data_IF_214109054796
#
_entry.id   IF_214109054796
#
_cell.length_a   1.000
_cell.length_b   1.000
_cell.length_c   1.000
_cell.angle_alpha   90.00
_cell.angle_beta   90.00
_cell.angle_gamma   90.00
#
_symmetry.space_group_name_H-M   'P 1'
#
loop_
_entity.id
_entity.type
_entity.pdbx_description
1 polymer ?
#
# COMPACT_ATOMS: atom_id res chain seq x y z
N UNK A 1 0.77 9.92 26.71
CA UNK A 1 1.00 8.34 27.08
C UNK A 1 1.93 7.78 26.13
N UNK A 2 3.13 7.49 26.59
CA UNK A 2 4.07 7.31 25.40
C UNK A 2 3.77 5.78 25.22
N UNK A 3 3.72 5.71 23.96
CA UNK A 3 3.35 4.09 23.65
C UNK A 3 4.14 3.39 23.90
N UNK A 4 3.32 2.07 24.41
CA UNK A 4 5.15 1.46 24.73
C UNK A 4 5.73 0.94 23.56
N UNK A 5 6.60 1.22 23.23
CA UNK A 5 7.51 0.77 21.98
C UNK A 5 7.99 -0.91 22.50
N UNK A 6 7.57 -1.45 21.83
CA UNK A 6 7.94 -2.89 22.12
C UNK A 6 9.48 -2.87 21.76
N UNK A 7 9.87 -3.22 22.87
CA UNK A 7 11.68 -3.10 23.17
C UNK A 7 12.46 -3.74 22.02
N UNK A 8 11.39 -5.16 21.82
CA UNK A 8 12.37 -6.22 20.73
C UNK A 8 11.43 -6.62 19.36
N UNK A 9 11.47 -6.64 18.48
CA UNK A 9 11.26 -7.05 17.27
C UNK A 9 10.87 -8.37 17.35
N UNK A 10 11.08 -8.91 17.75
CA UNK A 10 10.91 -10.59 18.13
C UNK A 10 9.60 -10.40 18.64
N UNK A 11 8.95 -10.04 19.64
CA UNK A 11 7.81 -9.80 20.37
C UNK A 11 6.78 -9.10 19.86
N UNK A 12 7.05 -8.11 18.75
CA UNK A 12 5.92 -7.49 18.25
C UNK A 12 5.54 -8.64 16.72
N UNK A 13 6.79 -9.42 16.28
CA UNK A 13 6.65 -10.59 14.98
C UNK A 13 5.58 -11.86 15.86
N UNK A 14 5.70 -11.91 16.94
CA UNK A 14 4.87 -13.46 17.61
C UNK A 14 3.78 -12.84 18.09
N UNK A 15 3.51 -11.69 18.35
CA UNK A 15 2.56 -11.83 19.58
C UNK A 15 1.69 -10.52 18.58
N UNK A 16 2.34 -9.36 18.53
CA UNK A 16 1.38 -7.87 17.70
C UNK A 16 0.63 -7.96 16.22
N UNK A 17 1.47 -9.01 15.67
CA UNK A 17 0.87 -8.89 13.85
C UNK A 17 0.12 -10.00 13.98
N UNK A 18 0.12 -11.39 15.08
CA UNK A 18 -1.17 -12.09 14.95
C UNK A 18 -2.73 -11.55 15.44
N UNK A 19 -2.91 -10.87 16.44
CA UNK A 19 -3.36 -9.77 17.45
C UNK A 19 -4.09 -8.88 16.12
N UNK A 20 -3.13 -8.09 15.50
CA UNK A 20 -3.51 -6.83 14.48
C UNK A 20 -4.54 -7.23 13.21
N UNK A 21 -3.60 -8.74 12.71
CA UNK A 21 -4.36 -9.46 11.56
C UNK A 21 -5.96 -9.91 12.09
N UNK A 22 -5.81 -10.07 13.30
CA UNK A 22 -7.10 -10.89 13.68
C UNK A 22 -8.29 -9.67 14.19
N UNK A 23 -8.11 -8.66 14.79
CA UNK A 23 -8.82 -7.83 15.34
C UNK A 23 -9.18 -7.08 13.49
N UNK A 24 -8.32 -7.11 12.63
CA UNK A 24 -8.67 -6.89 11.05
C UNK A 24 -9.98 -7.74 10.66
N UNK A 25 -9.67 -8.81 10.58
CA UNK A 25 -10.17 -10.08 10.52
C UNK A 25 -11.86 -9.86 11.47
N UNK A 26 -11.71 -9.45 12.18
CA UNK A 26 -13.17 -9.51 12.92
C UNK A 26 -13.99 -8.36 12.71
N UNK A 27 -12.98 -6.80 12.15
CA UNK A 27 -13.61 -5.57 12.15
C UNK A 27 -14.88 -5.71 10.66
N UNK A 28 -13.88 -6.33 9.65
CA UNK A 28 -14.18 -6.26 8.64
C UNK A 28 -15.05 -7.06 7.99
N UNK A 29 -15.34 -8.23 8.39
CA UNK A 29 -15.56 -9.54 8.31
C UNK A 29 -16.98 -8.80 9.20
N UNK A 30 -17.49 -7.80 10.10
CA UNK A 30 -18.81 -7.36 10.53
C UNK A 30 -19.68 -6.02 10.06
N UNK A 31 -18.31 -5.25 9.52
CA UNK A 31 -18.50 -4.17 8.93
C UNK A 31 -19.00 -4.32 7.27
N UNK A 32 -17.82 -4.78 6.44
CA UNK A 32 -17.31 -5.11 5.00
C UNK A 32 -15.93 -4.02 5.19
N UNK A 33 -15.76 -4.02 3.87
CA UNK A 33 -14.53 -3.25 3.12
C UNK A 33 -13.22 -3.60 2.72
N UNK A 34 -12.38 -2.78 2.33
CA UNK A 34 -11.28 -3.20 1.86
C UNK A 34 -10.59 -4.25 2.80
N UNK A 35 -10.60 -5.46 2.34
CA UNK A 35 -9.75 -6.59 3.13
C UNK A 35 -8.61 -6.76 2.64
N UNK A 36 -8.22 -7.28 1.33
CA UNK A 36 -7.38 -7.78 1.13
C UNK A 36 -5.82 -7.06 1.01
N UNK A 37 -6.09 -5.72 1.15
CA UNK A 37 -5.37 -4.09 1.02
C UNK A 37 -4.65 -4.16 2.09
N UNK A 38 -5.75 -4.22 3.29
CA UNK A 38 -5.09 -4.18 4.81
C UNK A 38 -4.33 -5.54 5.33
N UNK A 39 -4.99 -6.80 5.29
CA UNK A 39 -3.81 -7.27 5.13
C UNK A 39 -2.06 -7.59 4.38
N UNK A 40 -2.39 -6.92 3.66
CA UNK A 40 -1.01 -7.11 2.63
C UNK A 40 -0.02 -5.96 3.29
N UNK A 41 -0.57 -5.23 4.38
CA UNK A 41 0.38 -3.90 4.58
C UNK A 41 0.57 -4.15 6.00
N UNK A 42 0.42 -4.74 6.65
CA UNK A 42 0.12 -5.49 8.57
C UNK A 42 1.70 -4.85 8.91
N UNK A 43 2.57 -5.68 8.40
CA UNK A 43 4.35 -5.48 8.80
C UNK A 43 4.78 -4.23 8.54
N UNK A 44 4.11 -3.51 7.36
CA UNK A 44 4.40 -1.91 6.77
C UNK A 44 4.12 -1.04 7.78
N UNK A 45 2.76 -1.41 8.58
CA UNK A 45 2.51 -0.23 9.10
C UNK A 45 2.87 -0.52 10.36
N UNK A 46 3.21 -1.65 11.04
CA UNK A 46 3.67 -1.58 12.13
C UNK A 46 5.50 -0.83 12.13
N UNK A 47 6.08 -1.35 11.06
CA UNK A 47 7.02 -0.97 10.88
C UNK A 47 7.19 0.66 10.59
N UNK A 48 6.23 1.18 9.87
CA UNK A 48 6.08 2.60 9.96
C UNK A 48 5.37 3.48 11.36
N UNK A 49 4.76 2.91 12.19
CA UNK A 49 4.53 3.63 13.48
C UNK A 49 5.77 3.45 14.58
N UNK A 50 6.63 2.56 14.28
CA UNK A 50 7.54 1.62 14.88
C UNK A 50 8.91 2.86 14.67
N UNK A 51 9.02 3.13 13.40
CA UNK A 51 10.40 4.14 13.09
C UNK A 51 9.96 5.28 13.22
N UNK A 52 8.68 5.84 12.53
CA UNK A 52 8.68 7.64 12.55
C UNK A 52 7.75 8.06 13.70
N UNK A 53 7.74 9.24 14.28
CA UNK A 53 7.66 9.43 15.35
C UNK A 53 5.90 10.35 14.76
N UNK A 54 4.99 9.80 14.78
CA UNK A 54 3.77 10.19 14.61
C UNK A 54 2.78 10.71 15.49
N UNK A 55 1.79 11.81 15.40
CA UNK A 55 1.58 12.14 14.43
C UNK A 55 2.56 13.33 13.82
N UNK A 56 3.82 13.88 14.49
CA UNK A 56 4.92 14.82 14.33
C UNK A 56 5.05 14.97 13.03
N UNK A 57 5.76 13.10 12.56
CA UNK A 57 6.22 12.94 11.14
C UNK A 57 5.01 12.52 10.29
N UNK A 58 5.04 12.60 9.25
CA UNK A 58 3.89 12.41 8.55
C UNK A 58 3.71 10.83 7.58
N UNK A 59 2.71 10.44 7.91
CA UNK A 59 2.59 9.13 6.61
C UNK A 59 1.46 9.82 6.01
N UNK A 60 1.52 9.67 4.52
CA UNK A 60 0.31 9.61 3.46
C UNK A 60 0.02 8.19 2.72
N UNK A 61 -1.28 8.33 2.71
CA UNK A 61 -1.59 6.55 2.15
C UNK A 61 -2.28 6.99 1.27
N UNK A 62 -1.80 6.86 -0.11
CA UNK A 62 -2.39 6.35 -1.16
C UNK A 62 -3.48 5.74 -1.64
N UNK A 63 -4.49 6.33 -2.13
CA UNK A 63 -6.08 6.06 -1.81
C UNK A 63 -6.66 5.89 -0.34
N UNK A 64 -5.91 5.06 0.19
CA UNK A 64 -6.07 5.10 1.82
C UNK A 64 -7.10 3.82 2.05
N UNK A 65 -7.10 2.71 1.10
CA UNK A 65 -8.05 1.96 1.45
C UNK A 65 -6.96 0.57 2.26
N UNK A 66 -5.75 0.84 2.33
CA UNK A 66 -5.04 -0.76 3.66
C UNK A 66 -4.85 0.30 4.61
N UNK A 67 -5.51 1.60 5.27
CA UNK A 67 -5.30 1.99 6.31
C UNK A 67 -6.05 1.10 7.36
N UNK A 68 -6.51 0.35 7.51
CA UNK A 68 -7.30 -0.27 8.78
C UNK A 68 -6.07 -0.82 9.59
N UNK A 69 -5.50 -1.29 9.35
CA UNK A 69 -4.02 -1.18 10.42
C UNK A 69 -3.48 -0.07 11.35
N UNK A 70 -3.62 1.06 10.15
CA UNK A 70 -3.20 1.92 11.07
C UNK A 70 -4.44 2.81 11.73
N UNK A 71 -5.83 2.80 11.54
CA UNK A 71 -6.40 2.82 12.56
C UNK A 71 -6.77 2.57 13.71
N UNK A 72 -6.11 0.88 13.54
CA UNK A 72 -6.06 0.20 15.04
C UNK A 72 -5.13 0.57 15.67
N UNK A 73 -3.96 0.44 15.28
CA UNK A 73 -2.65 1.17 16.11
C UNK A 73 -2.88 2.51 16.42
N UNK A 74 -3.39 3.64 16.07
CA UNK A 74 -3.90 4.87 16.09
C UNK A 74 -4.86 5.35 16.70
N UNK A 75 -5.25 4.38 17.73
CA UNK A 75 -6.47 4.40 19.28
C UNK A 75 -7.68 4.05 18.91
N UNK A 76 -7.96 4.04 17.65
CA UNK A 76 -9.60 3.50 17.03
C UNK A 76 -9.91 2.15 17.04
N UNK A 77 -8.95 1.13 17.21
CA UNK A 77 -9.30 0.05 18.09
C UNK A 77 -10.65 -0.54 18.50
N UNK A 78 -11.40 0.05 19.21
CA UNK A 78 -12.19 -0.53 19.70
C UNK A 78 -13.81 0.19 19.10
N UNK A 79 -13.46 1.76 17.61
CA UNK A 79 -14.56 1.79 17.21
C UNK A 79 -14.90 1.20 15.74
N UNK A 80 -13.79 0.09 15.53
CA UNK A 80 -13.28 -0.17 14.51
C UNK A 80 -14.89 -0.76 13.90
N UNK A 81 -15.62 -1.38 14.51
CA UNK A 81 -16.91 -2.05 14.62
C UNK A 81 -18.10 -0.92 14.05
N UNK A 82 -17.97 0.27 14.06
CA UNK A 82 -18.64 1.49 13.62
C UNK A 82 -18.07 1.88 12.11
N UNK A 83 -17.13 1.04 11.54
CA UNK A 83 -16.56 1.44 10.23
C UNK A 83 -17.50 1.32 8.93
N UNK A 84 -17.47 2.79 8.53
CA UNK A 84 -18.05 2.82 7.47
C UNK A 84 -19.96 2.81 7.28
N UNK A 85 -19.99 2.87 8.97
CA UNK A 85 -21.78 3.20 9.11
C UNK A 85 -21.43 4.65 8.78
N UNK A 86 -22.98 5.01 9.24
CA UNK A 86 -23.46 6.17 9.31
C UNK A 86 -23.10 6.89 10.87
N UNK A 87 -22.36 7.95 10.37
CA UNK A 87 -21.61 8.73 11.73
C UNK A 87 -20.50 7.86 12.52
N UNK A 88 -20.02 6.57 12.24
CA UNK A 88 -18.88 5.92 12.28
C UNK A 88 -17.53 6.58 11.65
N UNK A 89 -16.88 5.75 11.80
CA UNK A 89 -15.02 5.29 11.03
C UNK A 89 -14.95 5.22 9.47
N UNK A 90 -14.75 6.16 8.89
CA UNK A 90 -14.42 6.36 7.49
C UNK A 90 -13.90 4.95 7.03
N UNK A 91 -14.00 4.44 5.74
CA UNK A 91 -13.27 3.88 5.49
C UNK A 91 -11.87 3.73 4.90
N UNK A 92 -11.51 5.33 4.72
CA UNK A 92 -10.23 6.18 4.29
C UNK A 92 -9.78 7.03 5.35
N UNK A 93 -8.41 7.03 5.92
CA UNK A 93 -7.93 8.54 6.56
C UNK A 93 -9.22 9.88 6.55
N UNK A 94 -8.79 10.10 7.69
CA UNK A 94 -9.95 11.41 7.72
C UNK A 94 -9.46 12.36 8.34
N UNK A 95 -9.12 13.37 8.29
CA UNK A 95 -8.38 14.39 9.25
C UNK A 95 -9.56 14.81 10.80
N UNK A 96 -10.82 15.17 9.94
CA UNK A 96 -11.31 14.97 11.34
C UNK A 96 -11.16 14.00 12.18
N UNK A 97 -10.96 12.73 11.83
CA UNK A 97 -11.03 11.34 12.71
C UNK A 97 -9.55 11.84 13.82
N UNK A 98 -8.84 11.80 13.47
CA UNK A 98 -7.48 11.53 14.23
C UNK A 98 -6.67 12.66 13.15
N UNK A 99 -5.38 13.11 14.41
CA UNK A 99 -4.29 13.88 14.07
C UNK A 99 -3.63 12.62 13.43
N UNK A 100 -3.27 11.57 13.11
CA UNK A 100 -2.72 10.61 13.15
C UNK A 100 -3.05 10.76 11.42
N UNK A 101 -4.58 10.56 11.09
CA UNK A 101 -4.75 10.65 9.11
C UNK A 101 -4.34 12.18 8.62
N UNK A 102 -2.77 12.16 8.37
CA UNK A 102 -2.30 13.56 7.73
C UNK A 102 -2.63 14.39 6.64
N UNK A 103 -3.09 13.42 5.84
CA UNK A 103 -4.28 13.76 4.52
C UNK A 103 -5.44 13.10 4.23
N UNK A 104 -6.53 13.79 4.02
CA UNK A 104 -7.62 12.72 3.55
C UNK A 104 -7.69 12.65 1.80
N UNK A 105 -8.05 11.18 1.81
CA UNK A 105 -7.35 10.13 0.51
C UNK A 105 -9.24 9.83 0.55
N UNK A 106 -8.72 9.11 -1.01
CA UNK A 106 -9.91 8.24 -1.58
C UNK A 106 -9.43 7.99 -3.13
N UNK A 107 -8.73 9.04 -3.53
CA UNK A 107 -8.39 8.84 -5.05
C UNK A 107 -7.05 8.26 -5.04
N UNK A 108 -6.28 7.65 -5.93
CA UNK A 108 -5.51 6.92 -6.33
C UNK A 108 -4.29 8.09 -6.81
N UNK A 109 -2.99 7.83 -6.66
CA UNK A 109 -2.07 9.12 -7.15
C UNK A 109 -1.95 10.49 -6.86
N UNK A 110 -2.40 10.65 -5.41
CA UNK A 110 -2.48 11.90 -4.96
C UNK A 110 -1.17 11.56 -3.75
N UNK A 111 -0.81 10.49 -3.28
CA UNK A 111 -0.15 11.11 -2.01
C UNK A 111 1.77 11.63 -2.42
N UNK A 112 1.70 11.09 -3.29
CA UNK A 112 3.07 11.83 -3.48
C UNK A 112 3.47 13.36 -3.41
N UNK A 113 2.43 14.10 -4.11
CA UNK A 113 2.52 15.30 -4.59
C UNK A 113 1.90 15.72 -3.03
N UNK A 114 1.21 15.37 -2.14
CA UNK A 114 0.71 16.05 -0.82
C UNK A 114 1.81 15.61 -0.02
N UNK A 115 2.56 14.48 0.22
CA UNK A 115 4.21 14.29 0.71
C UNK A 115 5.20 15.35 0.38
N UNK A 116 4.99 15.47 -0.76
CA UNK A 116 6.20 16.64 -1.55
C UNK A 116 6.10 17.87 -0.98
N UNK A 117 4.76 18.39 -0.83
CA UNK A 117 4.17 20.02 -0.52
C UNK A 117 4.65 19.62 1.18
N UNK A 118 4.29 18.86 2.00
CA UNK A 118 4.38 18.77 3.23
C UNK A 118 5.95 18.65 3.80
N UNK A 119 6.51 18.33 2.65
CA UNK A 119 7.89 17.72 3.06
C UNK A 119 9.11 19.38 2.75
N UNK A 120 8.33 19.99 1.86
CA UNK A 120 8.51 21.16 1.60
C UNK A 120 8.46 22.48 2.32
N UNK A 121 7.02 22.40 3.21
CA UNK A 121 7.23 23.36 3.67
C UNK A 121 7.30 23.14 5.15
N UNK A 122 7.90 21.69 5.49
CA UNK A 122 8.42 21.74 6.99
C UNK A 122 10.10 22.16 6.54
N UNK A 123 10.23 21.87 5.31
CA UNK A 123 12.08 22.46 5.14
C UNK A 123 11.92 23.82 4.76
N UNK A 124 11.12 24.74 4.67
CA UNK A 124 10.58 25.87 4.74
C UNK A 124 10.64 26.57 5.84
N UNK A 125 9.86 25.88 6.77
CA UNK A 125 9.91 26.63 8.32
C UNK A 125 10.85 26.21 9.33
N UNK A 126 11.61 25.17 8.76
CA UNK A 126 12.97 24.84 9.67
C UNK A 126 12.34 23.84 11.11
N UNK A 127 11.44 23.11 9.90
CA UNK A 127 11.03 21.89 11.52
C UNK A 127 11.84 20.34 10.52
N UNK A 128 12.38 19.97 11.78
CA UNK A 128 13.02 18.30 11.29
C UNK A 128 11.33 17.41 11.19
N UNK A 129 10.78 16.87 10.45
CA UNK A 129 9.93 16.21 10.21
C UNK A 129 10.34 15.65 8.99
N UNK A 130 10.44 14.11 9.36
CA UNK A 130 9.94 13.02 8.07
C UNK A 130 8.54 13.12 7.68
N UNK A 131 8.48 12.89 6.26
CA UNK A 131 7.03 12.79 5.46
C UNK A 131 7.77 11.75 4.30
N UNK A 132 6.61 10.62 4.60
CA UNK A 132 6.65 9.62 3.51
C UNK A 132 5.45 8.98 3.07
N UNK A 133 5.21 8.91 1.82
CA UNK A 133 4.37 8.51 1.37
C UNK A 133 4.20 7.09 1.04
N UNK A 134 3.11 6.28 1.21
CA UNK A 134 2.94 5.00 0.87
C UNK A 134 2.08 5.02 -0.64
N UNK A 135 2.48 3.86 -1.69
CA UNK A 135 1.40 3.85 -2.69
C UNK A 135 1.72 2.79 -3.17
N UNK A 136 0.75 2.29 -4.17
CA UNK A 136 0.37 1.23 -4.51
C UNK A 136 0.87 0.94 -5.89
N UNK A 137 1.18 0.09 -6.07
CA UNK A 137 2.00 -0.22 -7.72
C UNK A 137 1.12 0.09 -9.24
N UNK A 138 -0.39 -0.10 -9.02
CA UNK A 138 -1.59 0.13 -9.46
C UNK A 138 -1.67 1.85 -9.57
N UNK A 139 -1.39 2.35 -8.47
CA UNK A 139 -2.01 3.65 -7.80
C UNK A 139 -0.31 4.38 -8.71
N UNK A 140 0.74 4.37 -8.67
CA UNK A 140 1.69 4.35 -8.95
C UNK A 140 1.98 4.76 -11.13
N UNK A 141 0.88 4.13 -11.38
CA UNK A 141 0.56 3.57 -12.95
C UNK A 141 0.30 5.07 -13.42
N UNK A 142 -0.58 5.85 -12.56
CA UNK A 142 -1.64 7.79 -12.68
C UNK A 142 -0.01 8.87 -13.05
N UNK A 143 -0.42 9.26 -14.02
CA UNK A 143 0.11 10.58 -14.31
C UNK A 143 0.12 11.33 -13.09
N UNK A 144 -0.66 11.75 -12.09
CA UNK A 144 -0.55 12.37 -11.46
C UNK A 144 1.17 12.01 -10.52
N UNK A 145 0.72 10.72 -10.27
CA UNK A 145 1.79 10.35 -9.27
C UNK A 145 3.16 10.20 -10.18
N UNK A 146 3.59 9.94 -11.32
CA UNK A 146 4.62 9.85 -12.12
C UNK A 146 5.33 11.46 -12.06
N UNK A 147 4.19 12.41 -12.34
CA UNK A 147 4.85 13.82 -12.80
C UNK A 147 5.09 14.37 -11.23
N UNK A 148 4.59 13.66 -10.05
CA UNK A 148 5.07 14.14 -8.74
C UNK A 148 6.43 13.61 -8.28
N UNK A 149 6.22 12.15 -9.03
CA UNK A 149 7.83 11.64 -8.80
C UNK A 149 8.83 12.54 -9.84
N UNK A 150 8.90 12.99 -11.18
CA UNK A 150 9.53 13.91 -11.76
C UNK A 150 9.82 15.19 -10.78
N UNK A 151 8.61 15.45 -10.43
CA UNK A 151 9.03 16.75 -9.89
C UNK A 151 9.87 17.06 -8.57
N UNK A 152 9.46 15.89 -7.71
CA UNK A 152 10.12 15.84 -6.45
C UNK A 152 11.25 15.03 -6.59
N UNK A 153 11.86 14.54 -7.74
CA UNK A 153 13.29 14.23 -7.58
C UNK A 153 14.24 15.51 -8.41
N UNK A 154 13.89 16.73 -8.85
CA UNK A 154 14.05 17.63 -8.95
C UNK A 154 14.36 18.33 -8.44
N UNK A 155 12.76 18.97 -7.73
CA UNK A 155 12.75 20.16 -6.35
C UNK A 155 13.77 19.08 -4.94
N UNK A 156 14.49 17.86 -4.67
CA UNK A 156 15.19 17.17 -3.80
C UNK A 156 14.39 17.62 -2.60
N UNK A 157 13.41 17.19 -2.08
CA UNK A 157 12.65 17.82 -0.74
C UNK A 157 12.73 16.12 0.16
N UNK A 158 13.29 16.35 1.61
CA UNK A 158 13.73 15.05 2.00
C UNK A 158 12.26 14.63 2.27
N UNK A 159 12.38 13.39 1.57
CA UNK A 159 11.06 12.80 1.69
C UNK A 159 11.18 11.17 1.24
N UNK A 160 10.17 10.31 1.73
CA UNK A 160 10.83 8.73 1.41
C UNK A 160 9.03 8.46 0.78
N UNK A 161 9.59 7.71 -0.45
CA UNK A 161 8.39 7.14 -1.02
C UNK A 161 8.46 5.53 -1.09
N UNK A 162 7.37 5.28 -0.45
CA UNK A 162 7.41 3.93 -0.56
C UNK A 162 6.57 2.70 -1.01
N UNK A 163 6.97 2.19 -2.34
CA UNK A 163 6.14 1.50 -3.56
C UNK A 163 5.94 0.01 -2.84
N UNK A 164 4.88 -0.53 -2.56
CA UNK A 164 3.89 -1.42 -2.02
C UNK A 164 3.14 -2.13 -3.30
N UNK A 165 4.85 -3.14 -3.62
CA UNK A 165 4.42 -3.83 -4.79
C UNK A 165 3.74 -5.20 -4.76
N UNK A 166 2.41 -5.73 -5.18
CA UNK A 166 1.85 -6.62 -4.86
C UNK A 166 1.40 -7.30 -6.57
N UNK A 167 1.77 -6.46 -7.33
CA UNK A 167 1.53 -6.82 -9.09
C UNK A 167 -0.21 -7.35 -9.35
N UNK A 168 -1.03 -5.90 -7.77
CA UNK A 168 -2.21 -5.62 -8.48
C UNK A 168 -2.99 -4.65 -7.97
N UNK A 169 -3.73 -3.96 -8.74
CA UNK A 169 -4.55 -2.88 -8.35
C UNK A 169 -5.93 -3.55 -7.53
N UNK A 170 -7.39 -3.17 -8.70
CA UNK A 170 -8.90 -4.20 -7.78
C UNK A 170 -8.03 -5.83 -9.14
N UNK A 171 -7.44 -5.08 -10.10
CA UNK A 171 -7.28 -6.60 -10.84
C UNK A 171 -5.61 -6.56 -10.94
N UNK A 172 -5.35 -7.58 -12.06
CA UNK A 172 -4.41 -7.36 -12.50
C UNK A 172 -3.92 -6.28 -13.07
N UNK A 173 -1.96 -6.10 -12.67
CA UNK A 173 -2.02 -4.53 -13.74
C UNK A 173 -1.66 -4.70 -14.96
N UNK A 174 -1.49 -4.04 -16.13
CA UNK A 174 -1.52 -3.55 -16.90
C UNK A 174 -0.62 -2.83 -17.68
N UNK A 175 0.13 -2.53 -18.53
CA UNK A 175 0.72 -1.78 -19.35
C UNK A 175 2.13 -1.78 -18.95
N UNK A 176 3.28 -0.73 -19.40
CA UNK A 176 4.88 -0.24 -19.38
C UNK A 176 5.56 -0.91 -18.09
N UNK A 177 4.60 0.16 -17.08
CA UNK A 177 4.82 -0.12 -15.46
C UNK A 177 5.19 -1.32 -14.93
N UNK A 178 3.70 -1.80 -15.39
CA UNK A 178 3.75 -3.43 -14.94
C UNK A 178 4.75 -4.13 -14.95
N UNK A 179 4.82 -4.12 -16.94
CA UNK A 179 6.11 -5.15 -17.23
C UNK A 179 7.45 -4.74 -16.91
N UNK A 180 7.21 -3.19 -16.61
CA UNK A 180 8.72 -3.00 -15.97
C UNK A 180 9.20 -3.78 -14.28
N UNK A 181 8.09 -3.52 -13.37
CA UNK A 181 8.37 -4.44 -12.42
C UNK A 181 8.67 -5.68 -12.58
N UNK A 182 7.84 -6.04 -13.21
CA UNK A 182 7.93 -7.70 -13.40
C UNK A 182 9.24 -8.45 -13.71
N UNK A 183 9.88 -7.25 -14.56
CA UNK A 183 11.55 -7.68 -15.28
C UNK A 183 12.26 -7.24 -13.55
N UNK A 184 11.93 -6.14 -13.24
CA UNK A 184 12.61 -6.15 -11.53
C UNK A 184 12.92 -7.43 -10.54
N UNK A 185 11.34 -7.53 -10.85
CA UNK A 185 11.37 -9.19 -9.71
C UNK A 185 11.78 -10.46 -10.56
N UNK A 186 11.92 -10.30 -11.76
CA UNK A 186 12.45 -11.54 -12.35
C UNK A 186 14.13 -11.03 -12.16
N UNK A 187 14.59 -10.47 -12.46
CA UNK A 187 16.41 -9.93 -12.29
C UNK A 187 16.97 -10.88 -11.12
N UNK A 188 18.40 -11.51 -12.09
CA UNK A 188 18.94 -12.22 -11.24
C UNK A 188 19.46 -11.38 -9.86
N UNK A 189 19.49 -10.02 -9.93
CA UNK A 189 20.16 -9.14 -9.24
C UNK A 189 19.64 -9.06 -8.20
N UNK A 190 17.99 -9.19 -8.02
CA UNK A 190 17.21 -9.29 -6.58
C UNK A 190 17.54 -11.19 -6.03
N UNK A 191 17.63 -12.07 -6.73
CA UNK A 191 18.02 -13.22 -5.82
C UNK A 191 19.47 -13.07 -5.51
N UNK A 192 20.42 -12.52 -6.06
CA UNK A 192 21.62 -12.39 -5.14
C UNK A 192 21.56 -11.01 -4.17
N UNK A 193 20.84 -10.37 -4.42
CA UNK A 193 20.80 -9.16 -2.79
C UNK A 193 20.14 -9.82 -1.71
N UNK A 194 18.98 -10.72 -2.32
CA UNK A 194 18.11 -11.16 -1.05
C UNK A 194 19.07 -12.16 -0.34
N UNK A 195 19.76 -12.92 -0.54
CA UNK A 195 21.31 -13.80 -0.14
C UNK A 195 22.51 -13.37 0.31
N UNK A 196 22.66 -12.10 -0.06
CA UNK A 196 24.08 -10.77 0.21
C UNK A 196 22.80 -10.20 1.67
N UNK A 197 21.92 -9.75 1.64
CA UNK A 197 21.50 -8.63 2.82
C UNK A 197 21.68 -9.20 4.26
N UNK A 198 21.54 -10.47 4.22
CA UNK A 198 21.55 -11.02 5.44
C UNK A 198 22.64 -11.36 6.14
N UNK A 199 24.11 -10.78 5.14
CA UNK A 199 24.80 -11.09 5.66
C UNK A 199 26.10 -9.42 6.26
N UNK A 200 25.18 -8.50 5.37
CA UNK A 200 25.73 -7.17 5.33
C UNK A 200 24.96 -5.88 6.24
N UNK A 201 23.56 -6.68 6.78
CA UNK A 201 23.02 -5.44 7.92
C UNK A 201 23.71 -5.96 9.67
N UNK A 202 24.42 -7.02 9.89
CA UNK A 202 25.12 -7.13 10.93
C UNK A 202 26.17 -6.89 10.77
N UNK A 203 26.97 -5.25 10.19
CA UNK A 203 28.15 -4.75 10.15
C UNK A 203 27.80 -3.30 9.47
N UNK A 204 26.46 -2.61 10.06
CA UNK A 204 25.86 -1.50 9.54
C UNK A 204 26.55 0.08 9.45
N UNK A 205 27.78 0.36 10.10
CA UNK A 205 28.60 1.52 9.91
C UNK A 205 29.39 1.89 8.93
N UNK A 206 30.08 0.47 8.27
CA UNK A 206 30.83 0.52 7.25
C UNK A 206 30.21 0.09 5.91
N UNK A 207 29.51 -0.31 5.86
CA UNK A 207 28.81 -1.97 4.39
C UNK A 207 28.21 -0.45 3.86
N UNK A 208 27.69 0.69 4.31
CA UNK A 208 26.67 1.69 3.17
C UNK A 208 27.92 2.46 2.03
N UNK A 209 29.62 3.04 2.86
CA UNK A 209 30.33 3.24 2.09
C UNK A 209 30.94 1.83 0.57
N UNK A 210 30.76 1.09 1.58
CA UNK A 210 31.29 -0.07 0.40
C UNK A 210 30.34 -0.55 -0.49
N UNK A 211 29.38 -0.38 -0.31
CA UNK A 211 27.75 -0.68 -1.29
C UNK A 211 27.83 0.29 -2.37
N UNK A 212 28.02 1.74 -2.03
CA UNK A 212 28.62 2.66 -2.41
C UNK A 212 29.73 2.61 -3.71
N UNK A 213 30.48 2.28 -3.52
CA UNK A 213 31.28 2.08 -4.17
C UNK A 213 31.09 0.51 -5.11
N UNK A 214 30.93 -0.52 -4.84
CA UNK A 214 30.04 -1.38 -5.46
C UNK A 214 29.32 -1.38 -6.79
N UNK A 215 28.21 -0.34 -6.18
CA UNK A 215 27.51 0.14 -7.00
C UNK A 215 28.06 0.92 -8.42
N UNK A 216 28.93 2.14 -8.01
CA UNK A 216 29.90 2.57 -8.77
C UNK A 216 30.16 1.63 -10.24
N UNK A 217 30.74 0.55 -9.27
CA UNK A 217 31.55 -0.47 -10.31
C UNK A 217 30.72 -1.05 -11.16
N UNK A 218 29.40 -1.13 -10.56
CA UNK A 218 28.13 -2.32 -11.51
C UNK A 218 27.32 -1.26 -12.31
N UNK A 219 27.79 -0.02 -12.99
CA UNK A 219 27.06 0.96 -13.72
C UNK A 219 27.27 0.38 -15.41
N UNK A 220 27.47 -0.78 -15.93
CA UNK A 220 27.43 -1.17 -16.93
C UNK A 220 26.42 -2.22 -17.61
N UNK A 221 25.95 -2.86 -16.24
CA UNK A 221 24.65 -3.35 -16.34
C UNK A 221 23.43 -2.81 -15.75
N UNK A 222 21.92 -3.34 -17.18
CA UNK A 222 20.67 -2.72 -16.77
C UNK A 222 20.83 -2.81 -14.90
N UNK A 223 20.62 -1.80 -13.89
CA UNK A 223 20.01 -2.43 -12.41
C UNK A 223 18.68 -2.26 -12.32
N UNK A 224 17.90 -2.70 -11.43
CA UNK A 224 16.72 -2.74 -11.31
C UNK A 224 16.46 -1.20 -10.67
N UNK A 225 15.77 -0.11 -10.91
CA UNK A 225 15.64 1.24 -10.41
C UNK A 225 16.36 2.44 -11.02
N UNK A 226 16.79 2.16 -12.49
CA UNK A 226 17.24 2.68 -12.87
C UNK A 226 16.40 4.24 -13.56
N UNK A 227 15.22 3.81 -13.99
CA UNK A 227 14.34 4.85 -13.97
C UNK A 227 14.02 5.93 -12.90
N UNK A 228 13.56 5.22 -11.47
CA UNK A 228 13.60 6.25 -10.64
C UNK A 228 15.08 6.75 -10.27
N UNK A 229 16.29 6.25 -10.12
CA UNK A 229 17.40 7.00 -10.05
C UNK A 229 17.86 8.30 -11.36
N UNK A 230 17.31 7.61 -12.53
CA UNK A 230 17.63 9.30 -13.80
C UNK A 230 16.29 10.39 -13.48
N UNK A 231 15.16 9.90 -12.17
CA UNK A 231 14.24 10.89 -12.20
C UNK A 231 14.79 11.81 -11.09
N UNK A 232 16.30 11.11 -10.61
CA UNK A 232 16.94 12.16 -9.20
C UNK A 232 16.42 10.78 -7.62
N UNK A 233 15.69 10.04 -7.56
CA UNK A 233 15.50 9.45 -6.26
C UNK A 233 16.88 8.15 -5.74
N UNK A 234 17.11 8.08 -4.24
CA UNK A 234 17.62 7.17 -3.89
C UNK A 234 16.90 6.02 -3.85
N UNK A 235 16.94 5.13 -4.97
CA UNK A 235 16.32 3.91 -5.40
C UNK A 235 16.66 2.61 -4.48
N UNK A 236 16.00 2.28 -3.25
CA UNK A 236 16.05 0.84 -2.85
C UNK A 236 15.28 0.13 -2.70
N UNK A 237 15.73 -1.17 -3.25
CA UNK A 237 14.86 -2.32 -3.08
C UNK A 237 14.55 -3.35 -4.39
N UNK A 238 14.02 -4.07 -4.85
CA UNK A 238 13.15 -4.68 -4.01
C UNK A 238 13.25 -5.44 -2.47
N UNK A 239 12.49 -5.14 -2.12
CA UNK A 239 12.55 -5.90 -0.52
C UNK A 239 11.45 -6.69 -0.27
N UNK A 240 11.57 -7.97 0.51
CA UNK A 240 10.15 -8.55 1.19
C UNK A 240 9.58 -7.75 2.01
N UNK A 241 8.54 -7.23 2.03
CA UNK A 241 7.74 -6.31 2.11
C UNK A 241 6.93 -6.91 3.96
N UNK A 242 7.48 -8.29 3.93
CA UNK A 242 7.19 -9.09 5.43
C UNK A 242 7.73 -9.37 6.12
N UNK A 243 8.96 -8.97 6.02
CA UNK A 243 10.28 -9.35 6.44
C UNK A 243 10.44 -7.82 7.82
N UNK A 244 9.39 -8.31 8.59
CA UNK A 244 9.46 -7.03 9.80
C UNK A 244 11.04 -6.07 9.98
N UNK A 245 11.80 -7.12 10.63
CA UNK A 245 13.11 -6.93 11.08
C UNK A 245 14.05 -6.39 9.92
N UNK A 246 14.16 -6.44 9.00
CA UNK A 246 14.46 -6.15 7.57
C UNK A 246 13.80 -4.89 7.14
N UNK A 247 12.54 -4.44 7.28
CA UNK A 247 11.67 -3.32 7.35
C UNK A 247 12.28 -2.48 8.37
N UNK A 248 12.08 -2.71 9.54
CA UNK A 248 12.57 -1.86 10.75
C UNK A 248 13.89 -1.30 10.61
N UNK A 249 14.66 -2.13 10.20
CA UNK A 249 15.92 -1.61 10.03
C UNK A 249 16.63 -0.76 8.59
N UNK A 250 15.85 -1.10 7.48
CA UNK A 250 15.67 -0.63 6.19
C UNK A 250 15.24 1.14 6.49
N UNK A 251 14.27 1.31 7.40
CA UNK A 251 13.22 2.51 7.49
C UNK A 251 14.52 3.89 8.19
N UNK A 252 14.72 3.14 9.46
CA UNK A 252 16.34 3.84 10.25
C UNK A 252 16.83 4.14 9.57
N UNK A 253 17.61 3.33 8.83
CA UNK A 253 18.56 3.74 7.76
C UNK A 253 18.08 5.14 6.78
N UNK A 254 17.04 4.85 5.95
CA UNK A 254 16.42 6.13 5.15
C UNK A 254 16.05 7.04 6.29
N UNK A 255 15.65 6.98 7.40
CA UNK A 255 14.77 7.99 8.04
C UNK A 255 16.28 8.83 7.87
N UNK A 256 17.39 8.77 8.38
CA UNK A 256 18.51 9.41 8.52
C UNK A 256 19.02 10.35 7.34
N UNK A 257 18.91 9.72 5.76
CA UNK A 257 19.45 10.24 4.88
C UNK A 257 18.50 11.45 4.22
N UNK A 258 19.69 12.27 3.83
CA UNK A 258 18.52 13.70 3.10
C UNK A 258 18.20 13.62 1.28
N UNK A 259 17.76 13.84 1.17
CA UNK A 259 17.18 14.08 -0.30
C UNK A 259 15.88 12.82 -0.34
N UNK A 260 15.12 12.74 -1.85
CA UNK A 260 14.02 12.01 -1.97
C UNK A 260 14.57 10.57 -2.35
N UNK A 261 13.70 9.69 -1.17
CA UNK A 261 14.24 8.62 -1.15
C UNK A 261 13.17 7.80 -1.71
N UNK A 262 13.36 6.21 -2.69
CA UNK A 262 12.01 5.82 -2.65
C UNK A 262 12.77 4.18 -2.46
N UNK A 263 11.64 3.51 -1.68
CA UNK A 263 11.80 1.97 -1.08
C UNK A 263 10.92 1.12 -1.74
N UNK A 264 11.01 0.25 -2.85
CA UNK A 264 10.46 -0.76 -3.17
C UNK A 264 10.20 -1.70 -2.37
N UNK A 265 8.89 -2.36 -1.79
CA UNK A 265 8.55 -3.11 -0.96
C UNK A 265 7.75 -4.25 -1.96
N UNK A 266 7.72 -5.58 -1.61
CA UNK A 266 6.92 -6.85 -2.35
C UNK A 266 6.08 -7.14 -1.27
N UNK A 267 5.03 -7.30 -1.50
CA UNK A 267 3.96 -7.84 -0.71
C UNK A 267 3.19 -8.89 -1.34
N UNK A 268 2.23 -9.66 -0.36
CA UNK A 268 0.97 -10.57 -0.66
C UNK A 268 -0.25 -10.06 -0.48
N UNK A 269 -1.21 -9.71 -1.30
CA UNK A 269 -2.34 -9.05 -0.79
C UNK A 269 -3.00 -10.37 -0.34
N UNK A 270 -4.05 -9.94 1.15
CA UNK A 270 -4.74 -10.91 1.89
C UNK A 270 -3.76 -11.95 2.70
N UNK A 271 -2.03 -11.01 2.78
CA UNK A 271 -1.07 -11.88 3.82
C UNK A 271 -1.82 -12.63 5.10
N UNK A 272 -1.29 -13.76 5.42
CA UNK A 272 -2.03 -14.26 6.35
C UNK A 272 -3.33 -14.79 6.41
N UNK A 273 -3.97 -15.12 5.50
CA UNK A 273 -5.30 -15.31 5.55
C UNK A 273 -5.76 -16.02 4.24
N UNK A 274 -5.57 -17.12 4.41
CA UNK A 274 -5.06 -18.19 2.98
C UNK A 274 -6.39 -17.87 1.58
N UNK A 275 -7.66 -17.75 2.25
CA UNK A 275 -8.65 -17.57 1.42
C UNK A 275 -8.39 -16.13 0.20
N UNK A 276 -8.23 -15.45 0.86
CA UNK A 276 -7.81 -13.89 0.30
C UNK A 276 -6.45 -13.94 -0.62
N UNK A 277 -5.57 -15.22 -0.23
CA UNK A 277 -4.20 -14.75 -0.88
C UNK A 277 -4.30 -15.70 -2.06
N UNK A 278 -5.60 -17.01 -2.23
CA UNK A 278 -6.04 -17.54 -3.12
C UNK A 278 -6.75 -16.83 -3.97
N UNK A 279 -7.36 -15.57 -3.70
CA UNK A 279 -8.58 -14.97 -4.35
C UNK A 279 -8.58 -13.50 -4.09
N UNK A 280 -6.76 -12.60 -4.61
CA UNK A 280 -6.84 -11.33 -3.96
C UNK A 280 -7.81 -10.11 -4.77
N UNK A 281 -8.55 -10.66 -5.41
CA UNK A 281 -9.75 -10.30 -6.49
C UNK A 281 -11.13 -9.93 -5.66
N UNK A 282 -11.55 -11.10 -5.43
CA UNK A 282 -12.44 -11.57 -4.48
C UNK A 282 -12.71 -11.01 -3.13
N UNK A 283 -11.59 -11.18 -2.59
CA UNK A 283 -11.13 -10.28 -1.48
C UNK A 283 -10.76 -9.29 -1.40
N UNK A 284 -10.36 -8.23 -2.46
CA UNK A 284 -10.03 -7.03 -2.67
C UNK A 284 -11.11 -5.69 -1.27
N UNK A 285 -12.52 -6.19 -1.69
CA UNK A 285 -13.62 -5.24 -0.80
C UNK A 285 -14.54 -6.63 -0.60
N UNK A 286 -14.70 -6.69 0.66
CA UNK A 286 -15.66 -8.00 1.16
C UNK A 286 -16.98 -7.52 1.44
N UNK A 287 -18.08 -7.28 1.34
CA UNK A 287 -19.55 -7.40 1.62
C UNK A 287 -19.10 -7.55 3.56
N UNK A 288 -19.90 -7.07 4.01
CA UNK A 288 -20.00 -7.48 5.56
C UNK A 288 -21.08 -8.89 5.58
N UNK A 289 -19.65 -9.94 6.15
CA UNK A 289 -20.39 -11.50 6.32
C UNK A 289 -21.46 -11.70 7.39
N UNK A 290 -22.40 -11.91 7.26
CA UNK A 290 -23.64 -12.58 7.62
C UNK A 290 -23.00 -13.86 8.26
N UNK A 291 -23.23 -13.99 9.78
CA UNK A 291 -22.96 -15.74 10.22
C UNK A 291 -23.54 -16.80 9.28
N UNK A 292 -23.38 -17.46 8.80
CA UNK A 292 -23.86 -19.11 8.61
C UNK A 292 -25.58 -18.99 9.02
N UNK A 293 -26.65 -18.63 9.10
CA UNK A 293 -28.08 -18.95 9.77
C UNK A 293 -27.90 -20.83 9.33
N UNK A 294 -28.05 -21.19 10.56
CA UNK A 294 -28.09 -22.80 10.91
C UNK A 294 -28.87 -22.95 9.14
N UNK A 295 -28.84 -24.35 8.81
CA UNK A 295 -29.80 -24.74 8.12
C UNK A 295 -30.90 -25.01 8.65
N UNK A 296 -31.57 -23.90 8.36
CA UNK A 296 -33.08 -24.33 8.65
C UNK A 296 -33.74 -23.81 7.08
N UNK A 297 -34.37 -25.34 6.66
CA UNK A 297 -35.50 -25.83 6.16
C UNK A 297 -35.76 -24.25 5.00
N UNK A 298 -35.46 -24.91 3.69
CA UNK A 298 -35.82 -24.17 2.44
C UNK A 298 -37.69 -23.77 2.60
N UNK A 299 -37.72 -22.48 2.94
CA UNK A 299 -38.67 -21.75 3.19
C UNK A 299 -38.82 -21.12 2.33
N UNK A 300 -39.83 -20.45 0.84
CA UNK A 300 -40.76 -18.72 0.42
C UNK A 300 -38.91 -18.47 -0.42
N UNK A 301 -39.26 -18.94 -1.81
CA UNK A 301 -38.38 -18.46 -3.01
C UNK A 301 -38.22 -16.69 -2.53
N UNK A 302 -37.07 -16.37 -2.03
CA UNK A 302 -36.80 -14.98 -2.19
C UNK A 302 -36.97 -14.31 -3.56
N UNK A 303 -37.52 -13.07 -3.10
CA UNK A 303 -38.21 -12.10 -3.91
C UNK A 303 -36.66 -11.86 -5.12
N UNK A 304 -36.93 -11.74 -6.69
CA UNK A 304 -35.98 -11.67 -7.32
C UNK A 304 -35.26 -9.84 -7.26
N UNK A 305 -34.13 -10.47 -5.95
CA UNK A 305 -33.51 -8.94 -6.06
C UNK A 305 -33.47 -8.33 -7.04
N UNK A 306 -33.83 -6.65 -7.18
CA UNK A 306 -33.42 -5.93 -8.10
C UNK A 306 -32.01 -5.91 -8.71
N UNK A 307 -31.56 -6.01 -10.08
CA UNK A 307 -30.79 -5.66 -10.66
C UNK A 307 -29.93 -4.58 -10.70
N UNK A 308 -28.72 -4.61 -10.20
CA UNK A 308 -27.96 -3.79 -10.04
C UNK A 308 -27.76 -2.80 -11.18
N UNK A 309 -27.60 -1.38 -10.74
CA UNK A 309 -27.62 -0.15 -11.82
C UNK A 309 -26.44 -0.95 -12.64
N UNK A 310 -24.97 -0.99 -12.32
CA UNK A 310 -24.08 -1.76 -13.07
C UNK A 310 -24.27 -2.97 -14.03
N UNK A 311 -25.26 -3.59 -13.52
CA UNK A 311 -25.58 -4.81 -14.16
C UNK A 311 -26.39 -4.66 -15.16
N UNK A 312 -27.36 -3.44 -15.32
CA UNK A 312 -28.17 -2.44 -16.01
C UNK A 312 -27.21 -2.21 -17.11
N UNK A 313 -26.03 -1.29 -16.52
CA UNK A 313 -25.46 -1.11 -17.64
C UNK A 313 -24.13 -1.82 -18.48
N UNK A 314 -24.31 -2.78 -18.02
CA UNK A 314 -23.45 -3.55 -18.88
C UNK A 314 -24.15 -4.50 -19.56
N UNK A 315 -25.29 -4.63 -19.39
CA UNK A 315 -25.73 -5.35 -20.28
C UNK A 315 -26.29 -4.80 -21.43
N UNK A 316 -26.66 -3.26 -20.82
CA UNK A 316 -27.24 -2.36 -21.75
C UNK A 316 -25.93 -2.19 -23.16
N UNK A 317 -24.44 -1.88 -22.51
CA UNK A 317 -23.28 -1.88 -23.46
C UNK A 317 -23.30 -2.99 -24.63
N UNK A 318 -23.32 -4.42 -23.65
CA UNK A 318 -23.50 -5.99 -24.63
C UNK A 318 -23.82 -5.51 -25.81
N UNK A 319 -25.57 -5.13 -25.60
CA UNK A 319 -26.55 -5.08 -26.31
C UNK A 319 -26.33 -4.19 -27.72
N UNK A 320 -25.76 -2.46 -27.15
CA UNK A 320 -25.98 -1.74 -28.23
C UNK A 320 -24.24 -2.56 -28.96
N UNK A 321 -23.26 -2.84 -28.47
CA UNK A 321 -22.34 -3.24 -29.23
C UNK A 321 -22.05 -4.70 -30.26
N UNK A 322 -23.38 -5.03 -29.33
CA UNK A 322 -23.67 -6.22 -30.85
C UNK A 322 -24.17 -5.95 -31.73
N UNK A 323 -24.83 -4.90 -32.08
CA UNK A 323 -25.53 -4.07 -32.83
C UNK A 323 -24.59 -3.18 -33.70
N UNK A 324 -23.85 -2.41 -33.25
CA UNK A 324 -23.19 -1.28 -33.51
C UNK A 324 -21.67 -1.49 -33.07
N UNK A 325 -20.19 -2.17 -34.14
CA UNK A 325 -18.81 -2.45 -33.86
C UNK A 325 -18.09 -1.13 -34.36
N UNK A 326 -18.95 0.50 -33.67
CA UNK A 326 -18.27 1.73 -33.57
C UNK A 326 -18.37 1.31 -31.97
N UNK A 327 -18.96 0.96 -30.95
CA UNK A 327 -19.20 1.25 -29.61
C UNK A 327 -18.29 0.57 -29.41
N UNK A 328 -17.39 0.60 -28.71
CA UNK A 328 -16.12 0.57 -27.56
C UNK A 328 -16.69 0.87 -25.55
N UNK A 329 -15.99 0.00 -24.96
CA UNK A 329 -15.94 0.20 -23.38
C UNK A 329 -14.53 0.53 -23.02
N UNK A 330 -14.61 1.36 -22.23
CA UNK A 330 -13.40 1.60 -22.02
C UNK A 330 -13.08 2.11 -20.03
N UNK A 331 -12.65 0.93 -19.32
CA UNK A 331 -12.39 0.63 -17.98
C UNK A 331 -11.19 1.13 -17.30
N UNK A 332 -10.59 2.28 -16.36
CA UNK A 332 -9.24 1.85 -16.25
C UNK A 332 -8.85 0.37 -15.38
N UNK A 333 -9.54 0.34 -14.35
CA UNK A 333 -9.56 -0.70 -13.43
C UNK A 333 -10.52 -1.51 -13.06
N UNK A 334 -11.87 -1.00 -13.25
CA UNK A 334 -13.13 -1.77 -12.64
C UNK A 334 -14.12 -2.26 -13.52
N UNK A 335 -13.47 -3.65 -14.03
CA UNK A 335 -14.53 -4.67 -15.11
C UNK A 335 -15.69 -4.66 -14.49
N UNK A 336 -15.42 -5.63 -13.02
CA UNK A 336 -16.61 -5.93 -12.66
C UNK A 336 -17.10 -5.29 -11.78
N UNK A 337 -16.79 -3.90 -11.55
CA UNK A 337 -17.88 -2.92 -10.87
C UNK A 337 -18.51 -1.88 -11.83
N UNK A 338 -18.26 -2.07 -13.07
CA UNK A 338 -18.65 -1.40 -14.19
C UNK A 338 -19.95 -2.54 -15.11
N UNK A 339 -19.60 -4.01 -14.98
CA UNK A 339 -20.56 -4.56 -15.55
C UNK A 339 -19.69 -4.95 -16.84
N UNK A 340 -18.43 -4.84 -16.87
CA UNK A 340 -17.83 -4.64 -18.22
C UNK A 340 -16.78 -5.79 -18.30
N UNK A 341 -17.49 -6.71 -17.99
CA UNK A 341 -16.35 -8.39 -17.91
C UNK A 341 -16.83 -9.32 -19.24
#
# INVERSE_FOLDING_TARGET
RRHTRCADVTGVQTCALPILRQDLLYSVAGTGGHFGAGLGVVELTVALHHVFNTPHDRIVWDVGHQTYPHKILTGRRSEMGSMRQLEGLSGFPKRSESPFDTFGVGHSSTSISAAMGMAMAAQQQGIDRKVVAVIGDGAITGGMAFEALAHAGHARPNMLVILNDNQMSIGHNTGALATYFAKIWASKTYTAFREGSKKILEHVRGAWDLAKRTEEHMKGMVAPGTMFEELGWHYIGPFDGHDLPQLVSTLRVMADLKGPQFLHIRTIKGKGFAPAERDPIGYHAINKLEPAKPAETKSIAAKPKAPKYQDVFGQWLCDLAAQDDRVVGITPAMCEGSGMV
#
